data_IF_628691617883
#
_entry.id   IF_628691617883
#
_cell.length_a   1.000
_cell.length_b   1.000
_cell.length_c   1.000
_cell.angle_alpha   90.00
_cell.angle_beta   90.00
_cell.angle_gamma   90.00
#
_symmetry.space_group_name_H-M   'P 1'
#
loop_
_entity.id
_entity.type
_entity.pdbx_description
1 polymer ?
#
# COMPACT_ATOMS: atom_id res chain seq x y z
N UNK A 1 20.98 -59.86 -47.23
CA UNK A 1 20.36 -59.33 -48.10
C UNK A 1 20.20 -57.96 -47.37
N UNK A 2 21.40 -57.38 -47.38
CA UNK A 2 21.82 -56.05 -46.69
C UNK A 2 20.52 -55.03 -47.04
N UNK A 3 19.89 -53.99 -46.21
CA UNK A 3 19.19 -52.93 -46.20
C UNK A 3 20.19 -52.08 -45.79
N UNK A 4 20.28 -50.89 -46.89
CA UNK A 4 20.94 -49.86 -46.73
C UNK A 4 20.22 -48.51 -45.98
N UNK A 5 21.08 -47.84 -44.78
CA UNK A 5 20.13 -47.14 -44.77
C UNK A 5 19.90 -45.61 -45.72
N UNK A 6 18.52 -44.53 -45.27
CA UNK A 6 18.00 -43.70 -45.93
C UNK A 6 18.95 -42.78 -45.69
N UNK A 7 19.22 -41.60 -46.75
CA UNK A 7 20.53 -40.58 -46.40
C UNK A 7 19.24 -39.49 -46.11
N UNK A 8 18.67 -38.84 -44.95
CA UNK A 8 18.78 -37.70 -44.55
C UNK A 8 17.94 -37.47 -43.53
N UNK A 9 19.23 -37.12 -42.75
CA UNK A 9 18.07 -35.76 -41.57
C UNK A 9 19.72 -35.00 -41.25
N UNK A 10 19.83 -33.96 -41.95
CA UNK A 10 20.39 -32.75 -41.70
C UNK A 10 19.85 -32.48 -40.53
N UNK A 11 19.88 -31.91 -39.43
CA UNK A 11 19.26 -30.96 -38.35
C UNK A 11 19.52 -29.06 -39.08
N UNK A 12 18.84 -28.45 -40.26
CA UNK A 12 18.96 -27.31 -39.92
C UNK A 12 19.03 -26.27 -39.33
N UNK A 13 19.48 -24.90 -39.75
CA UNK A 13 20.43 -24.42 -38.65
C UNK A 13 18.99 -23.93 -37.01
N UNK A 14 19.29 -24.12 -35.77
CA UNK A 14 18.76 -23.58 -34.92
C UNK A 14 18.06 -22.09 -34.44
N UNK A 15 17.45 -21.96 -34.45
CA UNK A 15 16.09 -20.91 -34.27
C UNK A 15 17.14 -20.03 -33.61
N UNK A 16 17.36 -18.67 -34.16
CA UNK A 16 17.58 -17.51 -33.58
C UNK A 16 17.34 -17.48 -32.27
N UNK A 17 17.38 -16.65 -31.21
CA UNK A 17 16.92 -16.41 -29.86
C UNK A 17 15.88 -15.48 -30.58
N UNK A 18 14.67 -15.76 -29.66
CA UNK A 18 13.50 -15.24 -29.60
C UNK A 18 13.61 -13.85 -28.97
N UNK A 19 12.85 -13.00 -29.59
CA UNK A 19 12.82 -11.49 -28.93
C UNK A 19 12.03 -11.79 -28.23
N UNK A 20 11.84 -11.15 -26.99
CA UNK A 20 11.36 -11.46 -26.06
C UNK A 20 10.04 -9.90 -26.43
N UNK A 21 9.26 -11.17 -26.68
CA UNK A 21 7.65 -9.88 -26.87
C UNK A 21 7.46 -9.53 -25.83
N UNK A 22 6.43 -8.61 -25.91
CA UNK A 22 5.85 -7.74 -24.85
C UNK A 22 4.88 -8.65 -24.18
N UNK A 23 5.12 -8.36 -22.60
CA UNK A 23 4.35 -9.50 -21.81
C UNK A 23 2.80 -9.53 -22.05
N UNK A 24 2.27 -10.50 -22.25
CA UNK A 24 0.75 -10.79 -22.32
C UNK A 24 -0.25 -10.35 -21.01
N UNK A 25 -1.39 -10.04 -21.29
CA UNK A 25 -2.87 -9.45 -20.12
C UNK A 25 -2.35 -10.16 -18.80
N UNK A 26 -1.93 -11.39 -18.73
CA UNK A 26 -1.49 -12.12 -17.20
C UNK A 26 -0.44 -12.65 -17.17
N UNK A 27 0.95 -11.66 -17.67
CA UNK A 27 2.22 -11.53 -17.11
C UNK A 27 2.83 -10.35 -16.73
N UNK A 28 3.04 -10.65 -15.28
CA UNK A 28 3.33 -9.61 -14.76
C UNK A 28 4.70 -9.06 -15.21
N UNK A 29 5.43 -7.91 -15.43
CA UNK A 29 6.46 -8.06 -15.60
C UNK A 29 7.71 -8.41 -14.47
N UNK A 30 8.57 -9.39 -15.29
CA UNK A 30 9.06 -9.62 -13.75
C UNK A 30 10.51 -9.04 -13.19
N UNK A 31 10.19 -7.74 -13.34
CA UNK A 31 10.91 -6.79 -12.89
C UNK A 31 10.30 -5.40 -12.53
N UNK A 32 10.14 -5.09 -11.39
CA UNK A 32 9.73 -3.46 -11.21
C UNK A 32 11.12 -2.87 -11.15
N UNK A 33 10.75 -1.52 -11.53
CA UNK A 33 11.06 -0.36 -11.63
C UNK A 33 11.82 0.04 -13.13
N UNK A 34 12.81 0.92 -13.02
CA UNK A 34 13.48 1.43 -13.95
C UNK A 34 15.05 1.27 -13.88
N UNK A 35 15.54 1.26 -15.42
CA UNK A 35 17.05 1.70 -15.51
C UNK A 35 17.36 3.62 -14.86
N UNK A 36 18.75 3.78 -14.79
CA UNK A 36 19.09 5.18 -15.07
C UNK A 36 18.52 5.97 -15.48
N UNK A 37 18.77 7.29 -15.59
CA UNK A 37 17.81 8.44 -16.42
C UNK A 37 18.53 8.58 -17.50
N UNK A 38 17.89 8.78 -18.66
CA UNK A 38 18.52 8.50 -19.79
C UNK A 38 18.33 10.30 -20.31
N UNK A 39 19.69 11.13 -20.78
CA UNK A 39 19.27 11.93 -21.25
C UNK A 39 19.72 13.07 -20.45
N UNK A 40 19.48 14.82 -20.39
CA UNK A 40 19.73 15.83 -19.68
C UNK A 40 18.83 15.51 -18.22
N UNK A 41 19.07 15.76 -17.51
CA UNK A 41 18.94 15.18 -15.72
C UNK A 41 17.74 16.51 -15.45
N UNK A 42 16.38 15.72 -15.15
CA UNK A 42 15.41 17.20 -14.74
C UNK A 42 16.39 18.25 -13.66
N UNK A 43 15.67 19.54 -13.57
CA UNK A 43 15.97 20.32 -12.54
C UNK A 43 14.73 20.52 -11.85
N UNK A 44 13.86 20.24 -11.37
CA UNK A 44 12.71 19.67 -10.94
C UNK A 44 13.30 19.20 -9.80
N UNK A 45 13.26 19.79 -8.33
CA UNK A 45 13.30 19.27 -6.78
C UNK A 45 12.37 18.06 -6.46
N UNK A 46 11.87 17.87 -6.74
CA UNK A 46 11.18 16.69 -6.72
C UNK A 46 11.50 15.48 -7.04
N UNK A 47 12.62 15.55 -8.16
CA UNK A 47 13.25 14.36 -8.44
C UNK A 47 14.50 14.13 -7.67
N UNK A 48 14.96 12.63 -7.11
CA UNK A 48 15.88 12.12 -6.30
C UNK A 48 17.06 12.07 -7.20
N UNK A 49 18.11 13.30 -7.28
CA UNK A 49 19.54 12.32 -7.53
C UNK A 49 20.05 11.12 -7.78
N UNK A 50 20.07 10.31 -6.64
CA UNK A 50 20.37 9.49 -6.30
C UNK A 50 19.35 7.89 -7.56
N UNK A 51 18.12 8.13 -7.56
CA UNK A 51 17.37 7.90 -8.43
C UNK A 51 17.44 8.08 -9.62
N UNK A 52 17.74 8.80 -10.28
CA UNK A 52 18.51 9.23 -11.37
C UNK A 52 19.48 8.83 -11.90
N UNK A 53 20.56 8.61 -11.20
CA UNK A 53 21.97 8.26 -11.20
C UNK A 53 21.66 6.33 -11.03
N UNK A 54 21.57 5.92 -10.70
CA UNK A 54 21.26 4.31 -10.08
C UNK A 54 19.86 3.64 -10.92
N UNK A 55 18.78 4.60 -11.12
CA UNK A 55 17.50 3.68 -11.68
C UNK A 55 16.57 3.66 -10.19
N UNK A 56 15.46 3.84 -10.60
CA UNK A 56 14.03 3.42 -9.77
C UNK A 56 13.87 1.62 -9.28
N UNK A 57 14.18 1.26 -8.44
CA UNK A 57 13.41 -0.33 -8.25
C UNK A 57 12.62 0.07 -7.17
N UNK A 58 12.14 1.13 -7.04
CA UNK A 58 10.23 0.90 -6.05
C UNK A 58 9.25 0.50 -6.89
N UNK A 59 8.28 -0.20 -6.12
CA UNK A 59 7.05 -0.52 -6.48
C UNK A 59 6.30 0.68 -6.82
N UNK A 60 6.48 1.69 -7.77
CA UNK A 60 5.22 2.76 -7.52
C UNK A 60 4.96 3.64 -9.17
N UNK A 61 3.41 3.95 -8.91
CA UNK A 61 3.39 4.15 -10.02
C UNK A 61 4.40 5.17 -11.07
N UNK A 62 4.07 4.91 -12.26
CA UNK A 62 4.85 5.53 -13.88
C UNK A 62 5.06 7.17 -13.90
N UNK A 63 4.06 7.82 -13.00
CA UNK A 63 4.02 9.38 -12.45
C UNK A 63 4.83 9.57 -11.65
N UNK A 64 5.47 8.63 -10.21
CA UNK A 64 5.89 9.01 -9.40
C UNK A 64 7.74 8.51 -9.50
N UNK A 65 7.71 8.32 -10.73
CA UNK A 65 9.03 7.70 -10.98
C UNK A 65 10.43 9.17 -10.52
N UNK A 66 11.54 8.11 -10.27
CA UNK A 66 12.74 9.21 -9.75
C UNK A 66 12.47 10.18 -8.59
N UNK A 67 11.09 10.27 -8.32
CA UNK A 67 10.78 11.02 -7.26
C UNK A 67 11.10 11.02 -5.91
N UNK A 68 11.23 11.77 -4.94
CA UNK A 68 11.56 11.41 -3.57
C UNK A 68 10.16 11.33 -2.77
N UNK A 69 10.48 10.17 -1.75
CA UNK A 69 9.25 9.71 -1.27
C UNK A 69 8.48 10.91 -0.72
N UNK A 70 9.32 12.17 -0.22
CA UNK A 70 8.27 13.56 0.32
C UNK A 70 7.56 14.37 -0.75
N UNK A 71 7.80 13.64 -2.27
CA UNK A 71 7.71 14.82 -3.38
C UNK A 71 6.07 13.83 -3.52
N UNK A 72 6.46 12.58 -3.54
CA UNK A 72 5.48 11.87 -3.78
C UNK A 72 4.06 11.63 -2.17
N UNK A 73 4.80 11.74 -1.43
CA UNK A 73 3.51 11.81 -0.24
C UNK A 73 2.51 13.57 -0.02
N UNK A 74 3.66 14.09 -0.63
CA UNK A 74 3.14 15.78 -1.01
C UNK A 74 2.09 15.71 -2.24
N UNK A 75 2.48 15.12 -3.14
CA UNK A 75 1.18 14.90 -4.53
C UNK A 75 0.05 13.80 -3.71
N UNK A 76 0.18 13.11 -2.77
CA UNK A 76 -0.93 12.42 -2.56
C UNK A 76 -1.79 13.16 -1.43
N UNK A 77 -1.33 13.71 -0.71
CA UNK A 77 -1.85 14.85 0.20
C UNK A 77 -2.85 15.59 -0.48
N UNK A 78 -2.54 16.13 -1.99
CA UNK A 78 -3.51 17.37 -2.44
C UNK A 78 -5.08 16.69 -2.67
N UNK A 79 -4.56 15.46 -2.71
CA UNK A 79 -5.83 14.57 -3.15
C UNK A 79 -6.12 13.34 -2.02
N UNK A 80 -6.02 13.68 -0.61
CA UNK A 80 -6.43 12.54 0.51
C UNK A 80 -7.61 13.44 0.53
N UNK A 81 -8.41 12.13 0.83
CA UNK A 81 -10.04 12.04 1.96
C UNK A 81 -10.09 12.18 3.21
N UNK A 82 -10.81 13.09 3.57
CA UNK A 82 -10.66 13.39 4.54
C UNK A 82 -10.85 12.59 6.36
N UNK A 83 -10.58 11.18 5.35
CA UNK A 83 -11.41 10.07 6.28
C UNK A 83 -9.83 9.53 6.80
N UNK A 84 -9.77 8.50 8.29
CA UNK A 84 -8.59 8.35 8.73
C UNK A 84 -8.98 6.60 9.08
N UNK A 85 -7.89 6.04 9.46
CA UNK A 85 -8.56 4.38 9.98
C UNK A 85 -7.56 4.44 11.25
N UNK A 86 -8.42 3.86 12.32
CA UNK A 86 -7.62 3.70 13.47
C UNK A 86 -7.63 1.89 13.42
N UNK A 87 -6.78 1.49 14.23
CA UNK A 87 -6.50 -0.36 14.60
C UNK A 87 -5.84 -0.32 16.09
N UNK A 88 -6.45 -1.39 16.45
CA UNK A 88 -5.89 -1.79 17.96
C UNK A 88 -5.42 -2.70 17.76
N UNK A 89 -3.97 -2.60 18.44
CA UNK A 89 -2.88 -3.20 18.61
C UNK A 89 -2.33 -3.95 19.89
N UNK A 90 -3.54 -4.42 20.09
CA UNK A 90 -3.31 -5.40 21.82
C UNK A 90 -2.97 -6.61 21.48
N UNK A 91 -3.03 -7.56 20.08
CA UNK A 91 -2.70 -8.89 20.30
C UNK A 91 -1.68 -8.67 19.25
N UNK A 92 -2.43 -9.64 17.88
CA UNK A 92 -1.19 -10.20 16.65
C UNK A 92 -1.45 -9.43 15.98
N UNK A 93 -0.06 -9.32 15.61
CA UNK A 93 -0.17 -7.43 14.43
C UNK A 93 -0.05 -8.03 13.39
N UNK A 94 -0.62 -9.05 12.55
CA UNK A 94 -0.51 -9.89 11.14
C UNK A 94 -1.12 -8.93 10.42
N UNK A 95 -1.83 -7.95 10.58
CA UNK A 95 -3.14 -7.38 9.80
C UNK A 95 -2.65 -5.84 9.52
N UNK A 96 -2.14 -5.27 10.48
CA UNK A 96 -1.67 -4.00 10.34
C UNK A 96 -1.29 -3.42 8.92
N UNK A 97 -0.28 -4.02 8.92
CA UNK A 97 0.59 -3.86 7.67
C UNK A 97 -0.90 -3.47 6.53
N UNK A 98 -1.33 -4.66 6.12
CA UNK A 98 -2.17 -4.74 5.27
C UNK A 98 -3.35 -3.52 4.94
N UNK A 99 -3.93 -3.29 6.58
CA UNK A 99 -4.98 -1.77 6.45
C UNK A 99 -4.38 -0.70 6.02
N UNK A 100 -2.49 -0.60 6.50
CA UNK A 100 -1.72 0.64 6.07
C UNK A 100 -1.91 0.46 4.81
N UNK A 101 -1.60 -0.62 3.78
CA UNK A 101 -1.94 -0.41 2.94
C UNK A 101 -2.93 -0.11 1.98
N UNK A 102 -4.26 -0.60 2.41
CA UNK A 102 -5.67 -0.60 1.39
C UNK A 102 -5.64 1.25 2.02
N UNK A 103 -5.75 1.43 3.43
CA UNK A 103 -5.70 2.75 3.79
C UNK A 103 -4.90 4.05 2.27
N UNK A 104 -3.39 3.23 2.38
CA UNK A 104 -2.60 4.42 1.40
C UNK A 104 -3.35 4.31 -0.23
N UNK A 105 -3.64 3.15 -0.38
CA UNK A 105 -4.51 2.88 -2.28
C UNK A 105 -6.24 3.58 -1.96
N UNK A 106 -6.51 3.84 -0.80
CA UNK A 106 -7.85 4.37 -0.80
C UNK A 106 -7.53 5.92 -0.15
N UNK A 107 -6.16 6.17 -0.13
CA UNK A 107 -5.82 7.84 -0.32
C UNK A 107 -6.66 8.64 1.34
N UNK A 108 -6.56 7.29 2.38
CA UNK A 108 -7.10 7.99 3.81
C UNK A 108 -6.05 8.98 4.45
N UNK A 109 -6.58 10.13 4.71
CA UNK A 109 -5.85 11.40 5.23
C UNK A 109 -4.40 10.48 6.13
N UNK A 110 -4.59 10.15 7.42
CA UNK A 110 -3.69 9.31 8.53
C UNK A 110 -4.18 7.81 9.17
N UNK A 111 -3.40 6.97 9.58
CA UNK A 111 -3.73 5.98 10.16
C UNK A 111 -3.12 5.73 11.68
N UNK A 112 -4.00 5.14 11.69
CA UNK A 112 -3.34 5.56 13.26
C UNK A 112 -3.57 3.90 14.31
N UNK A 113 -2.41 4.04 14.56
CA UNK A 113 -2.17 2.18 15.71
C UNK A 113 -2.35 2.87 17.23
N UNK A 114 -3.54 2.10 17.81
CA UNK A 114 -3.58 1.93 18.94
C UNK A 114 -2.62 1.26 19.91
N UNK A 115 -2.65 1.31 21.02
CA UNK A 115 -1.90 0.61 22.03
C UNK A 115 -0.64 0.17 21.50
N UNK A 116 -0.13 -0.82 21.23
CA UNK A 116 1.42 -1.58 20.88
C UNK A 116 1.89 -0.36 19.81
N UNK A 117 3.17 0.07 19.95
CA UNK A 117 3.68 0.95 19.19
C UNK A 117 4.57 0.31 18.31
N UNK A 118 5.08 -0.66 18.41
CA UNK A 118 5.50 -1.63 17.13
C UNK A 118 4.51 -2.78 16.70
N UNK A 119 4.52 -2.50 15.31
CA UNK A 119 3.63 -3.48 14.43
C UNK A 119 4.75 -4.27 13.21
N UNK A 120 4.36 -5.52 12.82
CA UNK A 120 4.37 -6.00 11.06
C UNK A 120 4.38 -5.06 10.35
N UNK A 121 5.54 -4.48 9.51
CA UNK A 121 5.21 -4.10 8.58
C UNK A 121 5.34 -4.90 7.33
N UNK A 122 5.39 -6.13 6.69
CA UNK A 122 5.35 -7.11 5.69
C UNK A 122 4.48 -6.70 4.92
N UNK A 123 2.87 -6.70 5.27
CA UNK A 123 1.51 -6.44 4.78
C UNK A 123 1.68 -5.38 4.43
N UNK A 124 2.08 -4.15 4.73
CA UNK A 124 2.27 -2.73 4.21
C UNK A 124 2.81 -2.91 2.48
N UNK A 125 4.19 -3.61 2.22
CA UNK A 125 4.49 -3.85 1.02
C UNK A 125 5.01 -2.07 0.66
N UNK A 126 6.00 -1.39 1.90
CA UNK A 126 6.57 -0.65 1.77
C UNK A 126 5.57 1.06 1.23
N UNK A 127 4.67 0.59 1.39
CA UNK A 127 3.56 2.03 1.53
C UNK A 127 3.38 2.53 2.99
N UNK A 128 3.68 2.44 3.75
CA UNK A 128 3.74 2.90 5.20
C UNK A 128 4.76 3.86 4.91
N UNK A 129 5.76 4.04 3.92
CA UNK A 129 6.49 5.05 3.72
C UNK A 129 5.67 6.49 2.84
N UNK A 130 4.82 6.30 2.69
CA UNK A 130 4.14 7.34 1.91
C UNK A 130 2.35 7.24 2.27
N UNK A 131 2.42 6.67 3.72
CA UNK A 131 1.27 7.18 4.25
C UNK A 131 1.43 7.85 5.61
N UNK A 132 0.79 8.81 6.05
CA UNK A 132 0.44 9.23 7.25
C UNK A 132 0.50 8.82 8.35
N UNK A 133 1.27 8.12 9.57
CA UNK A 133 1.21 7.53 10.99
C UNK A 133 1.09 7.89 11.89
N UNK A 134 0.39 7.77 12.68
CA UNK A 134 0.32 8.06 14.30
C UNK A 134 -0.40 7.52 14.98
N UNK A 135 0.78 7.16 16.11
CA UNK A 135 0.73 6.28 17.19
C UNK A 135 -0.35 6.83 18.37
N UNK A 136 -1.42 6.07 18.74
CA UNK A 136 -1.74 6.35 20.41
C UNK A 136 -1.60 4.88 21.48
N UNK A 137 -1.13 5.41 22.47
CA UNK A 137 -1.00 4.61 23.83
C UNK A 137 -2.46 3.76 23.72
N UNK A 138 -3.61 4.43 23.94
CA UNK A 138 -4.70 3.37 24.34
C UNK A 138 -6.14 4.23 23.49
N UNK A 139 -7.05 4.38 23.58
CA UNK A 139 -8.49 4.37 23.22
C UNK A 139 -8.79 5.57 22.93
N UNK A 140 -8.52 6.14 24.43
CA UNK A 140 -8.86 7.39 25.42
C UNK A 140 -8.01 8.60 24.38
N UNK A 141 -7.07 8.46 24.15
CA UNK A 141 -5.65 9.60 23.56
C UNK A 141 -6.32 9.28 21.82
N UNK A 142 -6.88 8.26 21.25
CA UNK A 142 -7.40 8.36 20.09
C UNK A 142 -8.69 9.02 19.93
N UNK A 143 -9.82 9.29 20.68
CA UNK A 143 -10.88 9.93 21.21
C UNK A 143 -10.60 11.36 21.20
N UNK A 144 -9.63 11.43 21.95
CA UNK A 144 -9.23 13.06 21.83
C UNK A 144 -8.65 13.98 21.17
N UNK A 145 -7.62 13.12 20.32
CA UNK A 145 -7.37 13.65 19.13
C UNK A 145 -8.52 13.62 18.30
N UNK A 146 -9.14 12.80 18.00
CA UNK A 146 -10.62 12.54 17.24
C UNK A 146 -11.22 13.99 17.46
N UNK A 147 -11.61 14.39 18.79
CA UNK A 147 -11.92 15.31 19.66
C UNK A 147 -11.39 16.88 18.88
N UNK A 148 -10.14 16.98 18.88
CA UNK A 148 -9.23 17.91 18.95
C UNK A 148 -9.29 18.43 17.10
N UNK A 149 -9.51 17.16 16.64
CA UNK A 149 -9.71 17.28 14.65
C UNK A 149 -10.86 17.57 14.01
N UNK A 150 -12.29 17.69 15.19
CA UNK A 150 -13.23 17.79 14.64
C UNK A 150 -14.10 16.36 14.13
N UNK A 151 -13.09 15.12 14.00
CA UNK A 151 -13.22 13.77 13.57
C UNK A 151 -14.45 12.98 13.97
N UNK A 152 -15.41 12.67 13.56
CA UNK A 152 -16.15 11.62 13.99
C UNK A 152 -15.70 10.22 14.44
N UNK A 153 -16.03 9.50 15.27
CA UNK A 153 -15.74 8.07 15.48
C UNK A 153 -16.46 7.34 14.91
N UNK A 154 -16.24 6.46 14.19
CA UNK A 154 -17.00 5.08 13.57
C UNK A 154 -16.78 4.03 14.37
N UNK A 155 -16.80 3.16 14.74
CA UNK A 155 -16.87 1.87 15.22
C UNK A 155 -17.22 1.03 14.09
N UNK A 156 -16.32 0.26 13.66
CA UNK A 156 -16.45 -0.68 12.44
C UNK A 156 -16.58 -2.32 13.19
N UNK A 157 -17.65 -2.38 13.64
CA UNK A 157 -17.88 -4.14 13.98
C UNK A 157 -19.14 -4.92 13.80
N UNK A 158 -18.96 -6.02 13.92
CA UNK A 158 -20.62 -6.52 14.08
C UNK A 158 -21.23 -7.11 15.16
N UNK A 159 -20.90 -5.97 16.37
CA UNK A 159 -21.97 -6.24 17.92
C UNK A 159 -23.78 -5.58 17.72
N UNK A 160 -24.14 -5.87 18.44
CA UNK A 160 -25.58 -5.30 18.76
C UNK A 160 -25.60 -3.94 18.65
N UNK A 161 -26.66 -3.54 18.25
CA UNK A 161 -26.85 -1.97 17.95
C UNK A 161 -26.03 -1.67 16.60
N UNK A 162 -25.06 -1.95 15.64
CA UNK A 162 -24.68 -2.01 14.37
C UNK A 162 -25.72 -1.94 13.62
N UNK A 163 -25.36 -1.14 12.33
CA UNK A 163 -25.93 -1.09 11.28
C UNK A 163 -25.12 -1.23 10.18
N UNK A 164 -25.76 -1.88 9.39
CA UNK A 164 -25.20 -2.34 8.07
C UNK A 164 -25.03 -1.25 7.29
N UNK A 165 -23.17 -0.87 7.03
CA UNK A 165 -22.77 -0.22 6.02
C UNK A 165 -23.22 0.39 4.77
N UNK A 166 -23.97 -0.76 4.25
CA UNK A 166 -24.76 -0.18 3.01
C UNK A 166 -25.86 0.60 3.28
N UNK A 167 -26.28 1.10 4.48
CA UNK A 167 -27.42 2.29 4.87
C UNK A 167 -26.70 2.59 5.67
N UNK A 168 -25.83 2.56 6.16
CA UNK A 168 -24.99 3.75 6.97
C UNK A 168 -24.63 5.05 6.01
N UNK A 169 -24.92 6.25 6.90
CA UNK A 169 -24.39 7.21 6.41
C UNK A 169 -23.16 7.70 7.15
N UNK A 170 -22.38 7.58 6.44
CA UNK A 170 -20.87 8.17 7.39
C UNK A 170 -20.30 9.40 7.18
N UNK A 171 -20.04 9.99 7.86
CA UNK A 171 -19.43 11.44 7.96
C UNK A 171 -18.01 11.34 6.97
N UNK A 172 -17.82 12.62 6.35
CA UNK A 172 -17.05 12.31 5.20
C UNK A 172 -15.46 12.59 6.09
N UNK A 173 -15.48 13.51 7.10
CA UNK A 173 -14.31 13.62 7.87
C UNK A 173 -14.19 12.45 9.48
N UNK A 174 -14.08 11.82 9.42
CA UNK A 174 -14.26 10.49 10.45
C UNK A 174 -13.12 9.62 10.62
N UNK A 175 -12.91 9.06 11.51
CA UNK A 175 -11.81 8.06 12.31
C UNK A 175 -12.90 6.49 12.23
N UNK A 176 -12.13 5.50 11.23
CA UNK A 176 -12.68 4.57 11.17
C UNK A 176 -12.02 3.51 12.01
N UNK A 177 -12.65 3.27 13.22
CA UNK A 177 -12.30 2.27 14.21
C UNK A 177 -12.12 0.65 14.30
N UNK A 178 -11.02 0.17 14.03
CA UNK A 178 -11.10 -1.26 13.61
C UNK A 178 -10.82 -2.31 14.69
N UNK A 179 -11.32 -2.95 15.51
CA UNK A 179 -11.27 -3.51 17.14
C UNK A 179 -10.08 -4.83 16.21
N UNK A 180 -9.39 -5.80 17.21
CA UNK A 180 -8.88 -6.75 16.82
C UNK A 180 -9.86 -8.07 16.22
N UNK A 181 -8.86 -8.56 15.84
CA UNK A 181 -10.00 -10.15 15.05
C UNK A 181 -10.11 -11.01 16.16
N UNK A 182 -11.26 -11.37 16.80
CA UNK A 182 -11.41 -12.24 17.92
C UNK A 182 -12.75 -11.11 18.48
N UNK A 183 -12.49 -10.45 19.74
CA UNK A 183 -13.20 -10.04 20.62
C UNK A 183 -14.05 -8.71 20.22
N UNK A 184 -13.58 -8.36 18.96
CA UNK A 184 -14.06 -7.26 18.62
C UNK A 184 -13.50 -5.84 19.21
N UNK A 185 -14.49 -4.64 19.51
CA UNK A 185 -13.77 -3.70 20.04
C UNK A 185 -13.68 -3.82 21.16
N UNK A 186 -12.79 -3.14 22.07
CA UNK A 186 -12.44 -2.91 23.40
C UNK A 186 -14.19 -2.17 24.23
N UNK A 187 -14.46 -2.72 25.40
CA UNK A 187 -15.27 -2.03 25.56
C UNK A 187 -15.49 -0.26 26.08
N UNK A 188 -14.02 0.18 25.64
CA UNK A 188 -13.65 1.61 25.92
C UNK A 188 -13.90 2.32 24.96
N UNK A 189 -13.86 1.50 23.47
CA UNK A 189 -13.34 1.93 21.77
C UNK A 189 -15.31 1.80 21.78
N UNK A 190 -16.52 0.85 22.32
CA UNK A 190 -17.68 1.00 22.07
C UNK A 190 -18.45 1.86 23.07
N UNK A 191 -18.25 2.54 23.75
CA UNK A 191 -18.36 3.67 25.38
C UNK A 191 -17.99 5.20 24.52
N UNK A 192 -17.06 5.25 24.06
CA UNK A 192 -16.61 6.71 23.30
C UNK A 192 -17.36 7.12 21.79
#
# INVERSE_FOLDING_TARGET
>A
MDQQPDPTDDPGPIDEPDQVGEPGPTEWPTSVGVGPWAGPWPTDPRYDPQLLAEGDRRNVVDGYRYWTVEAVVADLDRRRHPFHVAIENFGHDLNIGTVVRTANAFLAAEVHVVGRRRWNRRGAMVTDRYQHLRHHPDVAALLDHARAEGLAVVAVDNGPGAVPLETADLPAACVLLFGVVGPGLTPEARAG
#
